data_IF_159674614896
#
_entry.id   IF_159674614896
#
_cell.length_a   1.000
_cell.length_b   1.000
_cell.length_c   1.000
_cell.angle_alpha   90.00
_cell.angle_beta   90.00
_cell.angle_gamma   90.00
#
_symmetry.space_group_name_H-M   'P 1'
#
loop_
_entity.id
_entity.type
_entity.pdbx_description
1 polymer ?
#
# COMPACT_ATOMS: atom_id res chain seq x y z
N UNK A 1 -10.27 16.36 11.72
CA UNK A 1 -10.49 14.47 11.32
C UNK A 1 -10.36 15.08 9.80
N UNK A 2 -9.98 13.71 9.09
CA UNK A 2 -9.78 13.14 7.81
C UNK A 2 -11.38 13.44 7.20
N UNK A 3 -11.28 14.05 5.54
CA UNK A 3 -11.55 13.51 4.55
C UNK A 3 -10.90 14.25 3.42
N UNK A 4 -9.92 13.61 2.55
CA UNK A 4 -9.63 14.21 1.55
C UNK A 4 -10.37 13.30 0.33
N UNK A 5 -11.22 13.72 -0.36
CA UNK A 5 -11.85 13.73 -1.37
C UNK A 5 -10.87 13.69 -2.76
N UNK A 6 -11.18 12.95 -3.87
CA UNK A 6 -10.61 13.31 -5.49
C UNK A 6 -12.13 14.28 -5.40
N UNK A 7 -11.13 15.70 -5.60
CA UNK A 7 -11.72 17.33 -5.89
C UNK A 7 -11.86 17.25 -7.58
N UNK A 8 -12.95 16.79 -7.92
CA UNK A 8 -13.64 16.90 -9.58
C UNK A 8 -14.29 18.11 -9.95
N UNK A 9 -13.23 19.52 -10.49
CA UNK A 9 -14.35 20.88 -10.16
C UNK A 9 -14.94 21.09 -11.81
N UNK A 10 -16.20 21.27 -11.40
CA UNK A 10 -16.61 21.54 -12.91
C UNK A 10 -18.14 22.69 -12.01
N UNK A 11 -18.71 23.90 -12.26
CA UNK A 11 -19.21 24.19 -13.28
C UNK A 11 -19.44 25.78 -14.05
N UNK A 12 -19.33 26.07 -15.02
CA UNK A 12 -19.65 27.06 -15.69
C UNK A 12 -20.78 26.99 -16.68
N UNK A 13 -21.93 27.38 -16.48
CA UNK A 13 -23.54 27.38 -17.61
C UNK A 13 -24.16 28.46 -18.03
N UNK A 14 -24.59 28.99 -19.30
CA UNK A 14 -25.76 29.34 -19.24
C UNK A 14 -26.52 28.39 -20.81
N UNK A 15 -27.61 27.32 -19.90
CA UNK A 15 -28.61 27.40 -20.65
C UNK A 15 -29.13 25.89 -21.81
N UNK A 16 -30.11 25.41 -21.11
CA UNK A 16 -30.95 24.47 -21.30
C UNK A 16 -31.05 24.05 -22.84
N UNK A 17 -31.62 23.45 -23.36
CA UNK A 17 -32.56 21.95 -23.23
C UNK A 17 -32.14 20.90 -23.99
N UNK A 18 -33.10 20.18 -24.44
CA UNK A 18 -33.64 19.25 -23.52
C UNK A 18 -33.41 17.28 -24.09
N UNK A 19 -34.28 16.46 -24.12
CA UNK A 19 -35.48 16.17 -23.83
C UNK A 19 -35.10 14.69 -22.11
N UNK A 20 -33.96 14.59 -21.80
CA UNK A 20 -33.80 13.72 -20.70
C UNK A 20 -34.18 14.27 -19.01
N UNK A 21 -34.90 15.08 -18.60
CA UNK A 21 -35.09 15.59 -17.98
C UNK A 21 -36.03 14.82 -17.12
N UNK A 22 -37.18 14.25 -17.37
CA UNK A 22 -37.68 13.17 -16.14
C UNK A 22 -37.18 12.83 -14.95
N UNK A 23 -35.96 12.26 -15.05
CA UNK A 23 -34.93 12.27 -13.93
C UNK A 23 -34.10 13.31 -13.15
N UNK A 24 -34.01 14.11 -13.82
CA UNK A 24 -33.42 15.35 -12.83
C UNK A 24 -34.31 16.12 -12.19
N UNK A 25 -35.71 15.99 -12.39
CA UNK A 25 -36.78 16.98 -11.56
C UNK A 25 -37.25 16.04 -10.12
N UNK A 26 -36.12 15.16 -9.71
CA UNK A 26 -36.30 14.26 -8.18
C UNK A 26 -35.53 14.23 -7.40
N UNK A 27 -34.57 14.98 -7.67
CA UNK A 27 -33.68 15.34 -6.26
C UNK A 27 -33.62 17.31 -6.26
N UNK A 28 -34.84 16.91 -5.51
CA UNK A 28 -34.62 17.82 -4.61
C UNK A 28 -34.14 18.11 -3.36
N UNK A 29 -32.61 19.09 -3.36
CA UNK A 29 -32.10 19.36 -2.46
C UNK A 29 -30.72 20.15 -2.29
N UNK A 30 -30.53 21.21 -3.22
CA UNK A 30 -29.71 22.52 -2.80
C UNK A 30 -30.27 23.69 -2.26
N UNK A 31 -31.36 23.46 -1.26
CA UNK A 31 -31.72 24.69 -0.50
C UNK A 31 -32.12 24.66 0.41
N UNK A 32 -31.47 24.20 1.11
CA UNK A 32 -31.16 24.30 2.73
C UNK A 32 -30.18 24.58 2.93
N UNK A 33 -29.93 26.14 3.59
CA UNK A 33 -28.91 26.62 4.38
C UNK A 33 -28.68 26.28 5.53
N UNK A 34 -27.85 25.64 6.34
CA UNK A 34 -27.50 25.43 7.93
C UNK A 34 -26.62 26.72 7.72
N UNK A 35 -26.53 28.02 8.63
CA UNK A 35 -25.31 28.82 8.17
C UNK A 35 -24.12 28.41 9.12
N UNK A 36 -23.36 27.59 9.12
CA UNK A 36 -22.29 27.36 9.13
C UNK A 36 -21.05 28.74 8.67
N UNK A 37 -20.55 29.35 9.78
CA UNK A 37 -19.65 30.53 9.76
C UNK A 37 -18.48 30.01 7.96
N UNK A 38 -17.99 31.21 7.82
CA UNK A 38 -17.14 30.58 6.44
C UNK A 38 -16.00 29.85 6.16
N UNK A 39 -16.56 28.45 6.15
CA UNK A 39 -15.71 27.22 5.94
C UNK A 39 -14.94 27.56 4.48
N UNK A 40 -13.25 27.22 5.18
CA UNK A 40 -12.69 27.77 3.76
C UNK A 40 -13.08 26.83 2.68
N UNK A 41 -13.49 27.76 1.70
CA UNK A 41 -13.31 26.71 0.34
C UNK A 41 -12.28 25.73 -0.50
N UNK A 42 -12.02 24.51 -0.86
CA UNK A 42 -11.30 23.87 -0.82
C UNK A 42 -10.45 24.79 -2.72
N UNK A 43 -9.85 25.31 -2.44
CA UNK A 43 -8.80 26.26 -3.03
C UNK A 43 -7.90 25.47 -3.71
N UNK A 44 -8.06 24.71 -5.16
CA UNK A 44 -6.71 23.92 -5.74
C UNK A 44 -6.24 25.41 -6.35
N UNK A 45 -4.94 25.16 -6.35
CA UNK A 45 -3.77 25.74 -7.15
C UNK A 45 -3.31 25.35 -8.39
N UNK A 46 -3.38 26.17 -9.29
CA UNK A 46 -3.57 25.32 -10.83
C UNK A 46 -2.32 25.82 -11.23
N UNK A 47 -1.66 25.29 -12.40
CA UNK A 47 -0.49 25.59 -12.77
C UNK A 47 -1.02 26.91 -13.68
N UNK A 48 -0.53 27.73 -14.61
CA UNK A 48 -0.42 28.43 -15.63
C UNK A 48 -0.44 27.71 -16.92
N UNK A 49 -1.70 27.73 -17.63
CA UNK A 49 -2.34 26.97 -18.94
C UNK A 49 -0.45 27.35 -19.92
N UNK A 50 -0.06 27.92 -20.11
CA UNK A 50 1.35 27.94 -20.75
C UNK A 50 2.26 26.68 -20.12
N UNK A 51 2.10 26.31 -19.02
CA UNK A 51 3.16 24.93 -18.52
C UNK A 51 2.58 24.06 -19.21
N UNK A 52 1.10 23.49 -19.73
CA UNK A 52 1.31 22.60 -19.93
C UNK A 52 1.34 22.11 -21.23
N UNK A 53 2.67 20.98 -21.68
CA UNK A 53 3.11 20.64 -22.68
C UNK A 53 2.12 18.95 -23.08
N UNK A 54 2.23 19.08 -24.36
CA UNK A 54 0.98 18.01 -24.90
C UNK A 54 2.00 16.83 -24.72
N UNK A 55 2.10 15.58 -24.17
CA UNK A 55 3.02 14.45 -24.10
C UNK A 55 3.22 13.89 -25.02
N UNK A 56 2.36 14.20 -25.60
CA UNK A 56 2.80 13.28 -27.45
C UNK A 56 3.18 14.21 -28.25
N UNK A 57 3.34 15.81 -28.15
CA UNK A 57 4.47 16.85 -29.12
C UNK A 57 5.49 16.88 -29.85
N UNK A 58 6.24 15.68 -29.21
CA UNK A 58 7.06 15.10 -30.13
C UNK A 58 7.01 13.73 -30.66
N UNK A 59 6.07 13.09 -30.86
CA UNK A 59 5.88 11.61 -30.76
C UNK A 59 4.90 11.57 -32.05
N UNK A 60 5.41 11.13 -32.91
CA UNK A 60 4.32 10.54 -34.61
C UNK A 60 3.29 9.65 -34.01
N UNK A 61 2.91 9.10 -32.96
CA UNK A 61 1.86 8.49 -32.62
C UNK A 61 1.63 7.52 -34.20
N UNK A 62 1.57 6.08 -34.29
CA UNK A 62 1.02 5.40 -35.32
C UNK A 62 -0.65 5.68 -34.89
N UNK A 63 -1.02 5.64 -36.17
CA UNK A 63 -2.57 5.15 -36.10
C UNK A 63 -3.05 3.73 -35.38
N UNK A 64 -3.43 4.08 -34.28
CA UNK A 64 -3.84 2.69 -33.64
C UNK A 64 -4.73 2.36 -34.37
N UNK A 65 -5.05 0.60 -34.23
CA UNK A 65 -5.79 0.16 -35.97
C UNK A 65 -6.96 -0.89 -35.27
N UNK A 66 -7.94 -1.12 -35.84
CA UNK A 66 -8.83 -2.13 -35.19
C UNK A 66 -8.17 -3.27 -34.09
N UNK A 67 -7.22 -3.87 -35.85
CA UNK A 67 -6.46 -4.86 -35.12
C UNK A 67 -5.82 -4.23 -34.13
N UNK A 68 -5.11 -3.78 -33.42
CA UNK A 68 -4.27 -3.53 -32.32
C UNK A 68 -4.98 -3.32 -30.96
N UNK A 69 -6.07 -2.80 -31.33
CA UNK A 69 -7.02 -2.61 -30.14
C UNK A 69 -7.55 -3.94 -29.53
N UNK A 70 -7.86 -4.56 -30.66
CA UNK A 70 -8.31 -6.09 -30.31
C UNK A 70 -6.93 -6.63 -29.37
N UNK A 71 -6.28 -6.70 -30.50
CA UNK A 71 -4.97 -7.54 -29.49
C UNK A 71 -4.22 -7.17 -28.09
N UNK A 72 -4.60 -5.36 -28.00
CA UNK A 72 -4.52 -5.26 -26.58
C UNK A 72 -5.37 -5.94 -25.64
N UNK A 73 -6.81 -6.07 -25.99
CA UNK A 73 -8.27 -6.51 -25.49
C UNK A 73 -7.62 -8.14 -25.09
N UNK A 74 -7.40 -8.58 -25.52
CA UNK A 74 -6.72 -9.90 -26.05
C UNK A 74 -5.84 -10.44 -25.13
N UNK A 75 -4.85 -9.48 -24.66
CA UNK A 75 -3.81 -9.68 -23.85
C UNK A 75 -3.81 -9.23 -22.40
N UNK A 76 -5.04 -8.65 -22.41
CA UNK A 76 -5.43 -8.15 -21.20
C UNK A 76 -6.98 -9.36 -20.27
N UNK A 77 -6.86 -10.34 -21.50
CA UNK A 77 -8.46 -11.26 -21.34
C UNK A 77 -10.02 -10.60 -20.93
N UNK A 78 -9.80 -9.21 -21.71
CA UNK A 78 -11.15 -8.62 -21.90
C UNK A 78 -12.17 -9.11 -23.24
N UNK A 79 -13.03 -9.04 -23.47
CA UNK A 79 -14.03 -8.95 -24.35
C UNK A 79 -14.39 -7.98 -25.08
N UNK A 80 -14.55 -8.27 -26.57
CA UNK A 80 -14.51 -6.52 -27.27
C UNK A 80 -16.33 -6.22 -26.72
N UNK A 81 -16.11 -5.11 -26.21
CA UNK A 81 -17.28 -4.53 -25.76
C UNK A 81 -17.59 -3.17 -26.77
N UNK A 82 -18.74 -3.11 -27.76
CA UNK A 82 -18.74 -2.24 -28.35
C UNK A 82 -19.06 -0.83 -27.85
N UNK A 83 -19.74 -0.62 -26.68
CA UNK A 83 -19.52 0.42 -25.81
C UNK A 83 -18.10 0.59 -25.74
N UNK A 84 -17.06 -0.03 -25.45
CA UNK A 84 -15.31 0.81 -26.09
C UNK A 84 -14.96 0.86 -26.96
N UNK A 85 -15.45 0.12 -27.93
CA UNK A 85 -15.43 0.56 -29.39
C UNK A 85 -15.65 1.74 -29.77
N UNK A 86 -17.10 2.22 -29.46
CA UNK A 86 -17.72 4.06 -29.74
C UNK A 86 -17.00 4.75 -29.02
N UNK A 87 -16.47 4.39 -27.72
CA UNK A 87 -15.74 5.64 -26.69
C UNK A 87 -13.93 5.73 -27.45
N UNK A 88 -13.84 4.27 -27.80
CA UNK A 88 -12.43 4.49 -29.07
C UNK A 88 -12.43 5.47 -30.20
N UNK A 89 -13.37 4.58 -31.23
CA UNK A 89 -13.69 5.62 -32.77
C UNK A 89 -14.11 7.21 -32.27
N UNK A 90 -14.90 7.19 -31.80
CA UNK A 90 -15.50 8.63 -31.21
C UNK A 90 -14.66 9.34 -30.51
N UNK A 91 -12.97 9.36 -30.30
CA UNK A 91 -12.18 9.88 -29.40
C UNK A 91 -12.69 10.39 -28.64
N UNK A 92 -13.36 10.04 -27.64
CA UNK A 92 -13.33 10.91 -26.06
C UNK A 92 -12.28 11.17 -25.73
N UNK A 93 -10.98 10.86 -25.78
CA UNK A 93 -10.66 11.17 -25.38
C UNK A 93 -9.32 12.71 -25.82
N UNK A 94 -9.26 13.24 -26.16
CA UNK A 94 -8.76 14.22 -27.30
C UNK A 94 -7.92 14.82 -27.12
N UNK A 95 -7.20 14.78 -25.99
CA UNK A 95 -5.62 15.33 -25.45
C UNK A 95 -4.92 15.18 -24.24
N UNK A 96 -4.11 14.69 -23.99
CA UNK A 96 -3.60 14.31 -22.83
C UNK A 96 -2.37 15.85 -22.59
N UNK A 97 -2.13 15.97 -21.41
CA UNK A 97 -1.18 17.38 -21.23
C UNK A 97 -0.74 16.92 -20.05
N UNK A 98 0.77 16.97 -20.18
CA UNK A 98 1.55 17.00 -18.28
C UNK A 98 1.94 18.59 -18.30
N UNK A 99 2.19 18.80 -17.00
CA UNK A 99 2.36 20.53 -15.83
C UNK A 99 3.27 19.69 -14.81
N UNK A 100 4.29 20.48 -14.61
CA UNK A 100 5.18 19.79 -13.13
C UNK A 100 5.09 21.50 -12.75
N UNK A 101 4.33 21.26 -10.73
CA UNK A 101 5.16 22.72 -10.16
C UNK A 101 6.27 21.78 -9.07
N UNK A 102 7.29 22.49 -8.79
CA UNK A 102 8.43 22.52 -7.95
C UNK A 102 8.77 21.50 -7.58
N UNK A 103 8.96 20.50 -8.97
CA UNK A 103 9.42 19.58 -9.35
C UNK A 103 8.87 17.78 -8.29
N UNK A 104 7.44 18.51 -7.89
CA UNK A 104 6.59 17.50 -6.71
C UNK A 104 5.21 17.52 -7.00
N UNK A 105 4.90 18.02 -7.76
CA UNK A 105 3.62 17.73 -8.24
C UNK A 105 3.51 17.53 -10.17
N UNK A 106 2.91 16.75 -10.23
CA UNK A 106 2.76 15.83 -11.58
C UNK A 106 0.83 16.80 -12.12
N UNK A 107 0.23 17.66 -12.62
CA UNK A 107 -0.87 17.67 -13.59
C UNK A 107 -0.99 16.78 -14.57
N UNK A 108 -2.05 16.19 -14.76
CA UNK A 108 -2.47 15.51 -16.33
C UNK A 108 -3.73 16.04 -16.35
N UNK A 109 -4.29 17.08 -17.58
CA UNK A 109 -4.85 17.77 -18.24
C UNK A 109 -5.32 16.35 -18.95
N UNK A 110 -6.41 16.08 -18.64
CA UNK A 110 -7.21 15.15 -19.85
C UNK A 110 -8.41 15.99 -20.12
N UNK A 111 -8.47 16.46 -22.11
CA UNK A 111 -9.71 16.89 -22.92
C UNK A 111 -10.26 15.84 -23.11
N UNK A 112 -12.01 15.93 -22.71
CA UNK A 112 -13.04 14.61 -22.61
C UNK A 112 -14.20 15.09 -23.78
N UNK A 113 -14.14 14.54 -25.04
CA UNK A 113 -15.71 15.18 -25.58
C UNK A 113 -16.66 13.76 -24.97
N UNK A 114 -17.72 15.28 -24.69
CA UNK A 114 -19.11 13.78 -25.14
C UNK A 114 -19.70 14.41 -25.67
N UNK A 115 -20.83 13.39 -26.62
CA UNK A 115 -21.89 14.12 -27.80
C UNK A 115 -22.90 13.75 -26.63
N UNK A 116 -23.68 14.71 -26.73
CA UNK A 116 -25.49 14.59 -26.50
C UNK A 116 -26.16 15.87 -26.60
N UNK A 117 -26.02 15.55 -28.23
CA UNK A 117 -26.95 16.66 -29.10
C UNK A 117 -26.01 17.66 -29.26
N UNK A 118 -25.13 18.61 -28.51
CA UNK A 118 -24.03 19.21 -28.50
C UNK A 118 -23.21 18.68 -27.78
N UNK A 119 -22.09 19.31 -28.21
CA UNK A 119 -20.67 18.71 -28.65
C UNK A 119 -20.45 19.15 -27.09
N UNK A 120 -19.80 18.50 -26.21
CA UNK A 120 -19.70 19.46 -24.46
C UNK A 120 -18.25 18.61 -24.54
N UNK A 121 -17.08 19.54 -24.17
CA UNK A 121 -15.91 19.22 -23.99
C UNK A 121 -15.78 19.23 -22.33
N UNK A 122 -15.00 18.37 -21.71
CA UNK A 122 -14.76 18.63 -20.40
C UNK A 122 -13.05 19.23 -20.60
N UNK A 123 -12.33 20.06 -19.44
CA UNK A 123 -11.52 19.65 -19.05
C UNK A 123 -10.95 19.37 -17.39
N UNK A 124 -10.48 18.07 -17.99
CA UNK A 124 -10.28 17.13 -16.40
C UNK A 124 -8.81 17.73 -15.91
N UNK A 125 -9.04 18.55 -14.68
CA UNK A 125 -7.55 18.60 -14.41
C UNK A 125 -7.27 17.22 -12.65
N UNK A 126 -6.13 16.73 -13.52
CA UNK A 126 -5.77 15.47 -12.34
C UNK A 126 -4.64 16.15 -12.07
N UNK A 127 -4.78 16.74 -10.60
CA UNK A 127 -3.45 16.56 -9.66
C UNK A 127 -3.06 15.04 -9.36
N UNK A 128 -1.80 14.90 -9.68
CA UNK A 128 -1.17 13.68 -8.97
C UNK A 128 -0.10 14.57 -8.17
N UNK A 129 0.08 13.87 -6.66
CA UNK A 129 0.66 14.10 -5.74
C UNK A 129 2.41 13.10 -6.18
N UNK A 130 3.32 13.57 -5.71
CA UNK A 130 4.53 12.56 -5.88
C UNK A 130 4.08 10.86 -5.24
N UNK A 131 3.10 11.03 -4.65
CA UNK A 131 2.11 9.93 -3.68
C UNK A 131 1.63 8.90 -4.67
N UNK A 132 1.67 9.52 -6.08
CA UNK A 132 1.38 8.51 -7.19
C UNK A 132 2.22 7.03 -6.97
N UNK A 133 1.92 5.81 -5.96
CA UNK A 133 2.72 4.93 -5.22
C UNK A 133 3.49 4.85 -6.77
N UNK A 134 4.79 4.91 -7.36
CA UNK A 134 6.01 4.03 -7.86
C UNK A 134 6.30 3.23 -6.93
N UNK A 135 5.58 1.97 -6.93
CA UNK A 135 6.00 0.71 -6.70
C UNK A 135 7.38 0.04 -7.19
N UNK A 136 7.34 0.27 -8.57
CA UNK A 136 8.58 -0.30 -8.92
C UNK A 136 10.13 0.30 -8.53
N UNK A 137 9.96 1.32 -8.18
CA UNK A 137 10.97 2.11 -7.43
C UNK A 137 11.02 3.39 -6.29
N UNK A 138 11.53 3.04 -5.54
CA UNK A 138 12.09 4.50 -4.14
C UNK A 138 13.43 4.79 -4.32
N UNK A 139 13.49 5.88 -3.82
CA UNK A 139 14.44 7.21 -3.15
C UNK A 139 14.71 6.44 -1.70
N UNK A 140 16.18 6.37 -1.40
CA UNK A 140 16.07 6.57 -0.25
C UNK A 140 16.05 7.82 0.70
N UNK A 141 16.08 8.71 0.28
CA UNK A 141 15.01 10.03 1.35
C UNK A 141 13.78 9.54 1.35
N UNK A 142 12.74 9.18 0.57
CA UNK A 142 11.57 8.45 0.59
C UNK A 142 11.29 7.40 1.21
N UNK A 143 11.66 6.56 1.32
CA UNK A 143 11.98 5.26 2.25
C UNK A 143 12.29 5.96 3.85
N UNK A 144 13.41 6.70 4.24
CA UNK A 144 13.55 7.23 5.11
C UNK A 144 12.16 8.26 6.02
N UNK A 145 11.77 9.06 4.91
CA UNK A 145 11.19 10.04 5.31
C UNK A 145 9.41 9.24 5.81
N UNK A 146 8.94 7.58 4.93
CA UNK A 146 8.46 7.01 5.49
C UNK A 146 8.34 6.24 6.52
N UNK A 147 9.66 5.73 7.20
CA UNK A 147 10.31 5.57 8.22
C UNK A 147 10.21 5.90 9.42
N UNK A 148 10.29 7.34 9.28
CA UNK A 148 10.35 8.69 10.58
C UNK A 148 8.71 8.41 10.56
N UNK A 149 8.13 8.82 9.63
CA UNK A 149 6.71 9.62 9.68
C UNK A 149 5.49 8.68 9.89
N UNK A 150 6.03 7.04 10.17
CA UNK A 150 4.83 6.26 10.45
C UNK A 150 5.80 5.35 11.98
N UNK A 151 6.66 5.87 12.80
CA UNK A 151 6.42 6.17 13.89
C UNK A 151 5.87 6.05 14.55
N UNK A 152 5.41 5.32 16.10
CA UNK A 152 4.32 4.77 16.68
C UNK A 152 3.48 4.11 15.97
N UNK A 153 3.56 3.47 15.04
CA UNK A 153 3.32 2.22 13.99
C UNK A 153 2.02 2.05 14.13
N UNK A 154 1.34 0.60 14.98
CA UNK A 154 -0.01 0.28 15.55
C UNK A 154 -0.60 1.87 15.94
N UNK A 155 -0.72 2.98 16.28
CA UNK A 155 -1.21 3.92 16.93
C UNK A 155 -1.05 4.90 15.75
N UNK A 156 -0.41 5.04 14.85
CA UNK A 156 -0.01 6.04 13.29
C UNK A 156 -0.80 5.40 12.03
N UNK A 157 -1.74 6.43 11.61
CA UNK A 157 -2.35 6.17 10.35
C UNK A 157 -1.57 6.26 9.15
N UNK A 158 -0.74 6.85 9.21
CA UNK A 158 -0.08 7.11 7.74
C UNK A 158 0.71 5.24 7.56
N UNK A 159 1.11 4.71 9.01
CA UNK A 159 1.51 3.29 8.93
C UNK A 159 0.66 2.25 8.67
N UNK A 160 -0.47 2.92 9.31
CA UNK A 160 -2.02 1.99 8.87
C UNK A 160 -2.61 2.18 7.14
N UNK A 161 -1.70 2.97 6.76
CA UNK A 161 -2.32 3.59 5.25
C UNK A 161 -1.33 2.71 4.06
N UNK A 162 0.31 3.53 4.35
CA UNK A 162 1.58 2.53 3.94
C UNK A 162 1.32 0.88 3.60
N UNK A 163 0.92 0.45 4.82
CA UNK A 163 1.18 -1.05 4.82
C UNK A 163 -0.15 -1.90 3.96
N UNK A 164 -1.10 -0.94 3.50
CA UNK A 164 -1.87 -1.43 2.41
C UNK A 164 -1.43 -1.02 0.79
N UNK A 165 -0.70 -1.27 0.50
CA UNK A 165 0.10 -0.80 -0.66
C UNK A 165 1.24 -1.71 -1.01
N UNK A 166 1.75 -2.13 0.19
CA UNK A 166 2.99 -3.27 0.30
C UNK A 166 2.71 -4.66 1.12
N UNK A 167 3.27 -5.51 0.66
CA UNK A 167 2.80 -7.31 1.82
C UNK A 167 4.18 -6.75 2.72
N UNK A 168 3.81 -7.32 3.93
CA UNK A 168 4.38 -6.68 5.19
C UNK A 168 5.38 -7.90 5.49
N UNK A 169 6.52 -7.97 6.22
CA UNK A 169 7.52 -9.01 6.68
C UNK A 169 6.67 -10.33 7.56
N UNK A 170 5.25 -9.71 8.24
CA UNK A 170 4.81 -10.87 9.31
C UNK A 170 3.50 -11.21 8.57
N UNK A 171 3.93 -11.22 6.99
CA UNK A 171 2.72 -12.36 6.29
C UNK A 171 3.95 -13.00 5.27
N UNK A 172 5.04 -12.57 4.88
CA UNK A 172 5.99 -13.58 4.22
C UNK A 172 5.64 -15.26 4.32
N UNK A 173 6.13 -15.74 5.28
CA UNK A 173 5.51 -16.76 5.64
C UNK A 173 4.63 -17.38 5.31
N UNK A 174 3.39 -16.61 5.61
CA UNK A 174 1.52 -17.08 4.97
C UNK A 174 1.99 -17.26 3.13
N UNK A 175 2.82 -16.34 2.99
CA UNK A 175 2.47 -16.73 1.01
C UNK A 175 3.71 -17.57 0.89
N UNK A 176 4.85 -17.37 1.47
CA UNK A 176 5.46 -18.58 1.08
C UNK A 176 5.46 -20.05 1.18
N UNK A 177 4.75 -20.21 2.12
CA UNK A 177 4.02 -21.23 2.41
C UNK A 177 2.91 -22.29 1.90
N UNK A 178 2.20 -21.05 1.33
CA UNK A 178 0.56 -20.63 0.65
C UNK A 178 0.69 -22.20 -0.22
N UNK A 179 -0.36 -23.31 -0.97
CA UNK A 179 -0.37 -24.19 -1.74
C UNK A 179 -1.26 -24.01 -2.57
N UNK A 180 -1.47 -24.77 -3.82
CA UNK A 180 -2.74 -24.61 -4.67
C UNK A 180 -3.81 -24.79 -4.42
N UNK A 181 -4.10 -24.96 -2.97
CA UNK A 181 -5.58 -25.13 -2.62
C UNK A 181 -5.36 -22.94 -1.86
N UNK A 182 -4.74 -22.15 -1.99
CA UNK A 182 -5.21 -21.04 -1.24
C UNK A 182 -6.03 -20.13 -2.30
N UNK A 183 -7.06 -19.62 -1.88
CA UNK A 183 -7.46 -18.48 -2.79
C UNK A 183 -6.54 -17.10 -2.63
N UNK A 184 -5.39 -17.60 -3.77
CA UNK A 184 -4.59 -16.18 -3.34
C UNK A 184 -4.82 -14.73 -4.03
N UNK A 185 -6.47 -14.24 -4.16
CA UNK A 185 -7.07 -13.38 -4.64
C UNK A 185 -7.58 -12.88 -3.47
N UNK A 186 -8.58 -13.94 -2.89
CA UNK A 186 -8.84 -13.22 -1.18
C UNK A 186 -7.77 -12.99 -0.35
N UNK A 187 -6.15 -13.93 -0.71
CA UNK A 187 -5.26 -13.32 0.34
C UNK A 187 -4.65 -12.35 0.25
N UNK A 188 -4.72 -11.30 -1.52
CA UNK A 188 -4.66 -10.16 -2.15
C UNK A 188 -5.21 -9.07 -1.26
N UNK A 189 -6.34 -9.65 -1.22
CA UNK A 189 -7.39 -8.27 -0.80
C UNK A 189 -7.49 -8.55 0.85
N UNK A 190 -7.30 -9.26 1.36
CA UNK A 190 -6.98 -9.41 2.90
C UNK A 190 -5.95 -9.43 3.67
N UNK A 191 -5.23 -8.76 2.63
CA UNK A 191 -3.23 -8.20 3.19
C UNK A 191 -3.64 -6.92 3.20
N UNK A 192 -4.84 -6.49 2.06
CA UNK A 192 -4.70 -4.77 1.79
C UNK A 192 -6.17 -4.43 2.65
N UNK A 193 -6.50 -5.36 3.77
CA UNK A 193 -7.74 -4.23 4.82
C UNK A 193 -6.61 -4.02 6.05
N UNK A 194 -7.58 -2.59 7.05
CA UNK A 194 -7.14 -2.02 7.98
C UNK A 194 -7.48 -3.43 8.98
N UNK A 195 -6.62 -4.60 9.62
CA UNK A 195 -6.63 -5.59 9.82
C UNK A 195 -7.46 -5.42 11.40
N UNK A 196 -8.23 -5.68 12.17
CA UNK A 196 -8.97 -5.22 13.69
C UNK A 196 -9.16 -6.77 14.07
N UNK A 197 -8.37 -7.13 13.55
CA UNK A 197 -8.19 -8.73 14.95
C UNK A 197 -8.02 -8.15 15.81
N UNK A 198 -8.69 -8.62 17.26
CA UNK A 198 -8.88 -8.92 19.03
C UNK A 198 -8.60 -10.24 19.14
N UNK A 199 -7.49 -11.02 19.80
CA UNK A 199 -7.82 -11.51 20.40
C UNK A 199 -6.49 -11.64 21.57
N UNK A 200 -6.53 -13.04 22.15
CA UNK A 200 -5.67 -12.78 23.56
C UNK A 200 -4.50 -12.44 23.37
N UNK A 201 -3.82 -13.19 23.00
CA UNK A 201 -2.45 -13.64 21.84
C UNK A 201 -1.93 -11.92 21.72
N UNK A 202 -2.95 -11.57 20.30
CA UNK A 202 -2.33 -10.01 19.94
C UNK A 202 -2.24 -8.97 21.25
N UNK A 203 -3.98 -8.97 21.77
CA UNK A 203 -4.00 -8.09 23.05
C UNK A 203 -2.71 -8.19 24.27
N UNK A 204 -2.56 -9.45 24.46
CA UNK A 204 -0.96 -9.40 25.49
C UNK A 204 0.16 -9.38 25.20
N UNK A 205 0.39 -9.46 23.59
CA UNK A 205 1.41 -9.00 22.95
C UNK A 205 2.30 -7.37 23.20
N UNK A 206 0.86 -6.87 22.78
CA UNK A 206 0.82 -5.27 22.77
C UNK A 206 0.75 -5.23 24.25
N UNK A 207 0.72 -5.51 24.86
CA UNK A 207 0.81 -5.39 26.61
C UNK A 207 1.87 -5.04 27.35
N UNK A 208 2.92 -6.15 27.26
CA UNK A 208 4.12 -6.60 27.80
C UNK A 208 5.10 -6.65 26.60
N UNK A 209 5.27 -6.05 25.41
CA UNK A 209 6.27 -5.70 24.37
C UNK A 209 7.07 -4.75 24.91
N UNK A 210 6.60 -3.71 25.75
CA UNK A 210 7.47 -2.50 25.99
C UNK A 210 7.81 -2.67 27.15
N UNK A 211 7.85 -3.90 28.26
CA UNK A 211 8.33 -4.11 29.29
C UNK A 211 9.37 -5.51 28.73
N UNK A 212 9.26 -6.33 27.74
CA UNK A 212 10.13 -7.34 27.16
C UNK A 212 11.17 -5.94 26.46
N UNK A 213 11.19 -5.04 26.18
CA UNK A 213 12.09 -4.09 25.41
C UNK A 213 12.74 -3.53 26.24
N UNK A 214 12.35 -2.94 27.60
CA UNK A 214 12.95 -2.49 28.78
C UNK A 214 13.74 -3.52 29.45
N UNK A 215 13.18 -5.04 29.62
CA UNK A 215 14.03 -5.67 29.90
C UNK A 215 15.13 -6.14 28.92
N UNK A 216 15.14 -6.22 27.91
CA UNK A 216 16.21 -6.68 26.79
C UNK A 216 17.48 -4.92 26.77
N UNK A 217 16.87 -3.80 26.99
CA UNK A 217 17.85 -2.73 27.11
C UNK A 217 18.76 -2.77 28.13
N UNK A 218 18.11 -3.08 29.92
CA UNK A 218 18.27 -3.37 30.99
C UNK A 218 19.66 -4.55 30.95
N UNK A 219 19.13 -5.84 30.48
CA UNK A 219 20.21 -7.04 30.44
C UNK A 219 21.14 -6.56 28.89
N UNK A 220 20.90 -6.10 27.92
CA UNK A 220 22.46 -6.17 26.97
C UNK A 220 22.81 -4.84 26.76
N UNK A 221 22.40 -4.02 27.68
CA UNK A 221 23.16 -2.46 27.47
C UNK A 221 23.23 -1.42 26.19
N UNK A 222 22.74 -1.74 25.59
CA UNK A 222 21.98 -1.38 23.80
C UNK A 222 21.16 -0.54 23.99
N UNK A 223 20.43 0.67 23.83
CA UNK A 223 19.27 1.58 23.85
C UNK A 223 18.73 1.16 22.30
N UNK A 224 17.32 0.43 22.28
CA UNK A 224 16.69 0.92 21.24
C UNK A 224 16.17 2.04 20.22
N UNK A 225 16.10 2.35 19.44
CA UNK A 225 15.50 2.91 18.93
C UNK A 225 13.94 2.49 18.11
N UNK A 226 13.24 3.35 18.83
CA UNK A 226 11.86 2.92 17.77
C UNK A 226 11.80 3.14 15.87
N UNK A 227 11.01 1.91 15.40
CA UNK A 227 11.19 1.88 13.93
C UNK A 227 10.06 2.23 13.35
N UNK A 228 9.38 3.02 12.03
CA UNK A 228 8.17 3.22 11.70
C UNK A 228 8.12 2.10 10.56
N UNK A 229 7.41 2.21 9.53
CA UNK A 229 7.24 0.98 8.37
C UNK A 229 8.93 1.17 7.46
N UNK A 230 9.51 0.40 7.07
CA UNK A 230 11.08 0.62 6.37
C UNK A 230 10.59 -0.17 5.05
N UNK A 231 10.58 0.38 4.23
CA UNK A 231 10.40 -0.08 2.62
C UNK A 231 11.63 -0.47 2.03
N UNK A 232 11.38 -2.15 1.44
CA UNK A 232 12.42 -2.25 0.88
C UNK A 232 13.04 -1.69 -0.47
N UNK A 233 14.03 -0.58 -0.59
CA UNK A 233 14.55 -0.26 -1.42
C UNK A 233 14.73 -0.99 -3.21
N UNK A 234 15.33 -2.10 -2.87
CA UNK A 234 15.20 -2.66 -4.22
C UNK A 234 13.92 -3.90 -4.69
N UNK A 235 12.57 -3.68 -3.80
CA UNK A 235 11.66 -4.13 -3.85
C UNK A 235 11.01 -3.67 -3.21
N UNK A 236 10.10 -2.44 -3.55
CA UNK A 236 9.38 -1.38 -3.08
C UNK A 236 8.19 -2.39 -2.66
N UNK A 237 7.21 -3.34 -3.26
CA UNK A 237 6.58 -3.71 -2.60
C UNK A 237 6.45 -4.69 -1.73
N UNK A 238 7.66 -4.80 -0.77
CA UNK A 238 8.15 -5.18 0.45
C UNK A 238 8.39 -3.88 1.46
N UNK A 239 7.98 -4.16 2.75
CA UNK A 239 7.64 -3.76 3.65
C UNK A 239 8.29 -4.33 4.90
N UNK A 240 8.33 -3.85 6.24
CA UNK A 240 8.48 -4.31 7.44
C UNK A 240 8.08 -3.08 8.23
N UNK A 241 8.03 -3.83 9.83
CA UNK A 241 8.43 -2.82 10.64
C UNK A 241 8.23 -3.83 11.91
N UNK A 242 9.95 -3.68 12.06
CA UNK A 242 10.60 -4.14 13.58
C UNK A 242 9.83 -3.26 14.76
N UNK A 243 9.89 -4.46 15.73
CA UNK A 243 9.92 -3.64 17.01
C UNK A 243 10.83 -3.18 17.40
N UNK A 244 11.96 -2.77 17.38
CA UNK A 244 12.77 -2.19 17.32
C UNK A 244 14.61 -2.32 16.71
N UNK A 245 15.08 -1.21 17.25
CA UNK A 245 16.51 -1.45 16.08
C UNK A 245 18.04 -1.01 17.30
N UNK A 246 18.67 -1.96 17.16
CA UNK A 246 20.29 -1.25 17.58
C UNK A 246 21.47 -1.05 16.50
N UNK A 247 21.56 0.48 16.86
CA UNK A 247 22.57 0.49 16.06
C UNK A 247 22.39 0.55 14.02
N UNK A 248 23.52 0.77 13.23
CA UNK A 248 23.20 -0.03 12.00
C UNK A 248 23.77 -1.43 12.12
N UNK A 249 23.50 -2.03 13.51
CA UNK A 249 23.74 -4.00 12.85
C UNK A 249 22.47 -4.53 13.30
N UNK A 250 21.86 -4.82 14.45
CA UNK A 250 20.60 -5.19 14.81
C UNK A 250 19.19 -5.27 14.62
N UNK A 251 18.56 -5.88 14.26
CA UNK A 251 16.70 -5.70 14.56
C UNK A 251 16.63 -6.38 15.58
N UNK A 252 15.58 -5.76 16.18
CA UNK A 252 15.28 -6.33 17.28
C UNK A 252 13.34 -6.59 16.93
N UNK A 253 12.88 -8.17 17.45
CA UNK A 253 12.21 -9.03 17.35
C UNK A 253 11.28 -9.37 18.46
N UNK A 254 10.28 -8.86 19.03
CA UNK A 254 9.68 -9.12 20.45
C UNK A 254 8.38 -10.17 20.26
N UNK A 255 8.48 -11.11 21.64
CA UNK A 255 7.39 -12.04 21.20
C UNK A 255 7.10 -12.30 22.79
N UNK A 256 6.13 -12.43 22.79
CA UNK A 256 5.31 -12.39 24.17
C UNK A 256 4.16 -14.02 24.42
N UNK A 257 4.67 -14.87 24.30
CA UNK A 257 3.83 -15.83 23.55
C UNK A 257 2.50 -16.34 24.77
N UNK A 258 1.54 -15.51 24.92
CA UNK A 258 0.38 -15.74 25.77
C UNK A 258 -0.19 -17.04 26.16
N UNK A 259 0.27 -18.21 25.21
CA UNK A 259 -0.09 -19.88 25.88
C UNK A 259 1.06 -20.04 26.73
N UNK A 260 1.86 -19.89 26.64
CA UNK A 260 3.52 -20.07 27.93
C UNK A 260 3.56 -18.72 28.33
N UNK A 261 3.03 -17.62 28.88
CA UNK A 261 3.10 -16.88 29.68
C UNK A 261 3.80 -16.75 30.93
N UNK A 262 3.36 -18.15 31.59
CA UNK A 262 3.39 -18.63 32.92
C UNK A 262 4.43 -19.72 32.75
N UNK A 263 5.17 -20.13 32.04
CA UNK A 263 5.86 -21.12 31.77
C UNK A 263 7.48 -20.97 31.49
N UNK A 264 8.88 -21.15 31.57
CA UNK A 264 10.06 -20.98 30.84
C UNK A 264 9.83 -21.33 29.35
N UNK A 265 10.72 -20.41 29.13
CA UNK A 265 11.10 -20.70 27.74
C UNK A 265 12.07 -21.64 27.08
N UNK A 266 11.47 -23.06 26.33
CA UNK A 266 12.11 -23.72 25.59
C UNK A 266 11.40 -24.29 24.36
N UNK A 267 11.58 -25.59 24.01
CA UNK A 267 11.16 -25.94 22.81
C UNK A 267 9.48 -26.49 23.11
N UNK A 268 9.50 -27.27 23.89
CA UNK A 268 8.02 -27.73 24.67
C UNK A 268 7.25 -26.91 25.34
N UNK A 269 7.55 -25.61 25.28
CA UNK A 269 6.47 -24.27 25.72
C UNK A 269 6.81 -23.73 24.71
N UNK A 270 7.48 -23.33 24.08
CA UNK A 270 7.22 -22.26 22.46
C UNK A 270 7.57 -23.62 21.33
N UNK A 271 6.49 -23.53 20.75
CA UNK A 271 5.75 -24.13 19.62
C UNK A 271 6.47 -23.42 18.33
N UNK A 272 7.83 -23.00 18.75
CA UNK A 272 8.53 -22.18 17.04
C UNK A 272 10.03 -22.41 17.52
N UNK A 273 9.71 -22.80 18.70
CA UNK A 273 11.71 -23.24 18.90
C UNK A 273 12.18 -24.58 18.49
N UNK A 274 13.15 -24.74 18.63
CA UNK A 274 13.95 -26.20 18.30
C UNK A 274 15.32 -26.45 19.27
N UNK A 275 15.72 -27.67 20.32
CA UNK A 275 16.88 -27.41 20.70
C UNK A 275 17.78 -28.36 19.51
N UNK A 276 18.61 -27.62 19.57
CA UNK A 276 19.69 -27.93 18.30
C UNK A 276 21.35 -28.50 19.41
N UNK A 277 22.23 -28.75 18.44
CA UNK A 277 23.54 -28.95 19.71
C UNK A 277 24.46 -27.67 19.35
N UNK A 278 23.57 -26.33 18.93
CA UNK A 278 24.08 -25.23 19.31
C UNK A 278 23.11 -24.58 20.06
N UNK A 279 21.92 -24.94 21.15
CA UNK A 279 21.34 -24.65 21.77
C UNK A 279 20.39 -24.59 21.30
N UNK A 280 18.77 -23.52 22.03
CA UNK A 280 17.83 -23.35 21.68
C UNK A 280 17.56 -22.27 20.00
N UNK A 281 16.97 -22.52 19.31
CA UNK A 281 17.07 -21.54 17.89
C UNK A 281 15.48 -21.88 17.73
N UNK A 282 15.55 -20.83 16.42
CA UNK A 282 13.92 -20.38 15.75
C UNK A 282 13.92 -21.79 15.14
N UNK A 283 12.55 -22.39 14.55
CA UNK A 283 12.39 -23.10 13.65
C UNK A 283 12.12 -22.71 12.27
N UNK A 284 13.36 -22.59 11.38
CA UNK A 284 13.50 -21.63 9.91
C UNK A 284 11.96 -22.27 8.99
N UNK A 285 11.48 -23.14 9.54
CA UNK A 285 10.52 -23.37 8.59
C UNK A 285 9.32 -22.50 9.03
N UNK A 286 9.43 -21.56 10.96
CA UNK A 286 8.08 -21.18 11.53
C UNK A 286 8.27 -19.67 10.71
N UNK A 287 6.95 -18.53 10.71
CA UNK A 287 5.96 -18.19 9.68
C UNK A 287 7.61 -16.47 10.15
N UNK A 288 7.74 -17.10 11.48
CA UNK A 288 8.78 -16.11 12.40
C UNK A 288 10.07 -15.59 11.35
N UNK A 289 10.49 -16.77 10.95
CA UNK A 289 11.97 -16.69 10.35
C UNK A 289 11.43 -15.87 9.26
N UNK A 290 10.64 -16.21 7.97
CA UNK A 290 10.11 -15.65 7.06
C UNK A 290 10.44 -14.21 7.04
N UNK A 291 10.01 -13.62 8.37
CA UNK A 291 9.19 -12.60 8.84
C UNK A 291 10.87 -11.44 9.56
N UNK A 292 11.63 -11.96 9.95
CA UNK A 292 12.74 -11.95 10.70
C UNK A 292 13.86 -11.80 9.52
N UNK A 293 14.09 -12.77 8.54
CA UNK A 293 14.78 -12.46 7.59
C UNK A 293 13.84 -11.33 6.87
N UNK A 294 12.72 -11.02 6.24
CA UNK A 294 12.33 -9.88 6.01
C UNK A 294 12.59 -8.70 5.75
N UNK A 295 13.28 -8.32 7.80
CA UNK A 295 13.25 -7.60 8.28
C UNK A 295 14.67 -6.91 8.15
N UNK A 296 15.65 -8.25 8.28
CA UNK A 296 17.12 -7.68 7.84
C UNK A 296 16.98 -7.28 6.51
N UNK A 297 16.35 -7.90 5.61
CA UNK A 297 16.28 -7.58 4.25
C UNK A 297 16.27 -6.11 3.91
N UNK A 298 14.90 -6.00 4.53
CA UNK A 298 14.38 -4.36 4.46
C UNK A 298 14.90 -3.37 5.37
N UNK A 299 15.65 -3.58 6.60
CA UNK A 299 16.03 -2.65 7.09
C UNK A 299 18.30 -2.65 6.60
N UNK A 300 18.37 -3.38 6.12
CA UNK A 300 20.05 -3.51 5.69
C UNK A 300 20.74 -4.42 6.22
N UNK A 301 20.08 -4.56 8.08
CA UNK A 301 21.07 -5.38 8.71
C UNK A 301 21.17 -6.53 8.68
N UNK A 302 22.29 -7.53 9.54
CA UNK A 302 22.76 -8.51 9.38
C UNK A 302 22.28 -9.62 10.45
N UNK A 303 22.19 -8.83 11.32
CA UNK A 303 21.50 -9.64 12.44
C UNK A 303 19.96 -9.34 13.11
N UNK A 304 19.16 -9.97 13.73
CA UNK A 304 17.91 -10.10 14.63
C UNK A 304 18.36 -10.51 15.91
N UNK A 305 18.12 -9.82 17.00
CA UNK A 305 18.18 -10.38 18.56
C UNK A 305 16.51 -10.51 18.70
N UNK A 306 16.00 -11.90 18.27
CA UNK A 306 14.81 -12.56 18.63
C UNK A 306 14.62 -12.46 20.28
N UNK A 307 13.98 -11.74 20.93
CA UNK A 307 13.40 -11.43 22.22
C UNK A 307 12.10 -11.81 22.41
N UNK A 308 12.38 -13.54 23.65
CA UNK A 308 11.53 -13.84 23.85
C UNK A 308 10.86 -13.17 25.56
N UNK A 309 9.66 -13.40 25.71
CA UNK A 309 9.76 -12.87 27.17
C UNK A 309 8.26 -13.36 27.89
N UNK A 310 8.26 -14.45 28.68
CA UNK A 310 7.52 -14.57 29.61
C UNK A 310 7.09 -13.76 31.22
N UNK A 311 6.48 -14.26 31.99
CA UNK A 311 6.74 -13.47 33.60
C UNK A 311 7.47 -14.19 33.98
N UNK A 312 8.34 -15.65 33.85
CA UNK A 312 9.05 -16.76 34.46
C UNK A 312 10.60 -16.84 33.47
N UNK A 313 10.41 -15.84 32.91
CA UNK A 313 12.51 -15.48 32.10
C UNK A 313 11.91 -14.45 30.90
N UNK A 314 13.04 -14.26 30.60
CA UNK A 314 13.44 -14.00 29.29
C UNK A 314 14.50 -14.42 27.72
N UNK A 315 14.81 -14.76 27.10
CA UNK A 315 15.88 -15.38 26.38
C UNK A 315 15.65 -14.83 25.30
N UNK A 316 16.95 -14.45 24.53
CA UNK A 316 17.36 -13.76 23.07
C UNK A 316 18.15 -14.45 22.50
N UNK A 317 17.74 -15.27 21.31
CA UNK A 317 17.97 -15.89 20.18
C UNK A 317 18.42 -15.06 19.01
N UNK A 318 19.76 -15.07 18.93
CA UNK A 318 20.11 -14.24 17.83
C UNK A 318 20.61 -15.24 16.10
N UNK A 319 19.51 -14.45 15.43
CA UNK A 319 19.29 -14.79 14.27
C UNK A 319 20.18 -14.07 13.25
N UNK A 320 21.00 -14.50 12.29
CA UNK A 320 21.97 -14.12 11.38
C UNK A 320 21.03 -14.11 9.64
N UNK A 321 21.38 -13.38 8.93
CA UNK A 321 20.91 -12.85 7.59
C UNK A 321 21.20 -13.76 6.64
N UNK A 322 20.27 -14.82 6.26
CA UNK A 322 20.50 -16.08 5.29
C UNK A 322 19.80 -15.60 3.94
N UNK A 323 20.75 -14.85 3.08
CA UNK A 323 20.88 -14.08 1.48
C UNK A 323 20.18 -15.37 0.62
N UNK A 324 20.45 -16.85 1.04
CA UNK A 324 20.24 -17.73 -0.07
C UNK A 324 18.69 -18.64 0.24
N UNK A 325 18.21 -18.20 1.78
CA UNK A 325 16.65 -18.34 2.16
C UNK A 325 16.47 -17.08 1.59
N UNK A 326 16.62 -15.51 1.62
CA UNK A 326 15.99 -14.13 1.72
C UNK A 326 16.21 -14.46 -0.05
N UNK A 327 16.72 -14.70 -1.08
CA UNK A 327 16.83 -14.94 -2.10
C UNK A 327 15.59 -15.60 -3.15
N UNK A 328 15.23 -17.09 -2.32
CA UNK A 328 14.37 -17.85 -2.32
C UNK A 328 12.91 -17.61 -1.88
N UNK A 329 12.82 -16.20 -0.86
CA UNK A 329 11.77 -16.07 -0.35
C UNK A 329 10.96 -15.06 -1.19
N UNK A 330 11.88 -14.02 -1.45
CA UNK A 330 11.64 -13.15 -2.46
C UNK A 330 11.12 -13.30 -3.74
N UNK A 331 11.67 -14.65 -4.66
CA UNK A 331 10.85 -14.96 -5.81
C UNK A 331 9.70 -15.45 -5.46
N UNK A 332 9.61 -15.79 -4.85
CA UNK A 332 7.78 -16.49 -3.83
C UNK A 332 7.20 -15.10 -3.99
N UNK A 333 7.41 -14.40 -2.97
CA UNK A 333 7.04 -12.90 -2.91
C UNK A 333 6.86 -12.49 -4.42
N UNK A 334 7.23 -12.09 -5.18
CA UNK A 334 7.52 -11.29 -5.99
C UNK A 334 6.55 -11.97 -7.04
N UNK A 335 6.55 -13.46 -7.27
CA UNK A 335 5.17 -13.69 -7.89
C UNK A 335 4.23 -13.67 -7.36
N UNK A 336 3.79 -13.61 -6.67
CA UNK A 336 2.67 -13.19 -5.54
C UNK A 336 2.27 -12.04 -5.42
N UNK A 337 3.00 -10.87 -5.42
CA UNK A 337 2.92 -9.57 -6.21
C UNK A 337 2.52 -9.63 -7.78
N UNK A 338 3.38 -9.58 -8.58
CA UNK A 338 2.80 -9.35 -10.04
C UNK A 338 1.87 -10.65 -10.30
N UNK A 339 1.35 -11.31 -10.07
CA UNK A 339 0.25 -12.33 -10.04
C UNK A 339 -1.45 -11.39 -9.91
N UNK A 340 -1.15 -11.37 -8.28
CA UNK A 340 -2.08 -11.22 -7.41
C UNK A 340 -2.36 -10.00 -6.66
N UNK A 341 -1.20 -9.58 -5.78
CA UNK A 341 -1.28 -8.49 -5.03
C UNK A 341 -1.47 -6.96 -5.99
N UNK A 342 -0.85 -6.65 -6.67
CA UNK A 342 -0.70 -6.06 -8.03
C UNK A 342 -2.01 -5.58 -8.44
N UNK A 343 -2.83 -6.65 -8.89
CA UNK A 343 -3.98 -6.16 -9.14
C UNK A 343 -5.13 -6.55 -8.36
N UNK A 344 -5.14 -6.16 -7.69
CA UNK A 344 -5.72 -6.40 -6.13
C UNK A 344 -5.85 -4.84 -5.86
N UNK A 345 -4.17 -4.78 -5.75
CA UNK A 345 -4.18 -3.02 -5.25
C UNK A 345 -4.82 -1.90 -6.34
N UNK A 346 -4.40 -2.62 -7.75
CA UNK A 346 -5.21 -1.77 -8.80
C UNK A 346 -6.58 -1.40 -8.75
N UNK A 347 -7.21 -2.63 -8.40
CA UNK A 347 -8.69 -2.59 -7.98
C UNK A 347 -9.16 -2.03 -7.12
N UNK A 348 -8.77 -1.80 -6.05
CA UNK A 348 -8.81 -1.21 -4.75
C UNK A 348 -8.91 0.16 -4.67
N UNK A 349 -7.58 0.40 -5.15
CA UNK A 349 -7.14 1.86 -5.34
C UNK A 349 -7.25 3.10 -6.09
N UNK A 350 -7.27 1.89 -7.52
CA UNK A 350 -7.36 2.51 -8.64
C UNK A 350 -8.24 2.97 -9.74
N UNK A 351 -9.19 1.43 -9.89
CA UNK A 351 -10.28 1.05 -10.29
C UNK A 351 -11.64 1.10 -9.83
N UNK A 352 -12.14 2.43 -9.70
CA UNK A 352 -13.22 2.30 -8.80
C UNK A 352 -14.29 1.53 -10.34
N UNK A 353 -15.08 0.86 -9.52
CA UNK A 353 -16.20 -0.12 -10.44
C UNK A 353 -17.48 1.04 -10.87
N UNK A 354 -18.21 1.17 -12.07
CA UNK A 354 -19.35 2.11 -12.48
C UNK A 354 -20.39 2.10 -12.10
N UNK A 355 -20.23 0.80 -11.23
CA UNK A 355 -21.62 0.29 -10.24
C UNK A 355 -21.41 0.82 -8.64
N UNK A 356 -20.01 1.40 -8.39
CA UNK A 356 -20.05 1.72 -6.85
C UNK A 356 -20.41 3.59 -6.85
N UNK A 357 -20.56 4.08 -7.89
CA UNK A 357 -21.23 5.31 -7.89
C UNK A 357 -22.78 5.24 -7.62
N UNK A 358 -23.55 5.36 -6.30
CA UNK A 358 -24.69 5.83 -6.06
C UNK A 358 -25.15 7.07 -6.86
N UNK A 359 -25.29 7.03 -7.84
CA UNK A 359 -26.44 8.38 -8.44
C UNK A 359 -27.84 8.67 -7.71
#
# INVERSE_FOLDING_TARGET
MHHYPILVAGVDDPTRHSTMLIFYDRNNNFSERDDVGPSAEFSMVKPPATQYKDINAQTVLPQVTFASYITYLEKFGKQHEKKVECLYADKFLICMRHACIDSHINYIRGRVGAEMKKMVIYNVDVSLDNHGMNISEITENAVKEVEVSTRGQKSNERWARERQFRITSSNFGRICKATTRTDFKKLARDLQRKCSVRCKAIDHGNMYEKTALKKYEEMSGHTVTECGLVICKDYPFLASSPDGLVNEEKVIEIKCPYVARNSQINSSTINYLQDTPNGLQLDNNHNYYYQIQGEMMCTGREVCDLVIFTFEDLQVIKIYKDVQFIATMVNQLETFYKEHFKNSLLEKHFYRAYKDYKF
#
